data_IF_850497336852
#
_entry.id   IF_850497336852
#
_cell.length_a   1.000
_cell.length_b   1.000
_cell.length_c   1.000
_cell.angle_alpha   90.00
_cell.angle_beta   90.00
_cell.angle_gamma   90.00
#
_symmetry.space_group_name_H-M   'P 1'
#
loop_
_entity.id
_entity.type
_entity.pdbx_description
1 polymer ?
#
# COMPACT_ATOMS: atom_id res chain seq x y z
N UNK A 1 17.88 13.96 0.03
CA UNK A 1 17.26 13.22 0.55
C UNK A 1 16.15 12.31 -0.68
N UNK A 2 16.59 11.53 -1.29
CA UNK A 2 15.66 11.27 -2.74
C UNK A 2 15.71 9.95 -2.95
N UNK A 3 16.43 8.77 -1.80
CA UNK A 3 16.29 7.41 -2.11
C UNK A 3 15.28 6.28 -1.72
N UNK A 4 15.04 7.44 -0.50
CA UNK A 4 13.80 6.41 0.65
C UNK A 4 12.54 6.32 -0.33
N UNK A 5 12.50 7.33 -0.66
CA UNK A 5 10.95 6.93 -1.17
C UNK A 5 10.76 6.26 -2.49
N UNK A 6 11.91 5.92 -3.17
CA UNK A 6 11.28 5.05 -4.40
C UNK A 6 10.89 3.29 -3.46
N UNK A 7 12.24 3.39 -2.90
CA UNK A 7 11.46 2.26 -2.58
C UNK A 7 10.64 1.73 -1.32
N UNK A 8 10.31 3.16 -0.75
CA UNK A 8 8.66 3.20 -0.12
C UNK A 8 7.30 2.92 -1.18
N UNK A 9 7.63 3.76 -2.44
CA UNK A 9 6.60 3.42 -3.39
C UNK A 9 6.23 2.54 -4.21
N UNK A 10 7.24 1.42 -4.04
CA UNK A 10 7.17 0.42 -4.70
C UNK A 10 6.67 -0.74 -3.67
N UNK A 11 7.45 -0.75 -2.30
CA UNK A 11 6.49 -1.70 -1.71
C UNK A 11 5.40 -1.28 -1.22
N UNK A 12 4.47 0.37 -1.56
CA UNK A 12 3.44 0.01 -1.37
C UNK A 12 2.49 -0.23 -2.68
N UNK A 13 3.21 0.41 -3.67
CA UNK A 13 2.53 -0.68 -4.91
C UNK A 13 2.49 -2.07 -4.81
N UNK A 14 3.03 -3.13 -4.41
CA UNK A 14 3.27 -4.59 -4.40
C UNK A 14 2.25 -4.63 -3.31
N UNK A 15 1.95 -4.15 -2.08
CA UNK A 15 0.59 -4.37 -1.04
C UNK A 15 -0.38 -3.94 -1.68
N UNK A 16 -0.74 -2.91 -2.61
CA UNK A 16 -2.08 -2.59 -3.38
C UNK A 16 -2.13 -3.60 -4.99
N UNK A 17 -1.30 -4.11 -4.89
CA UNK A 17 -1.19 -4.75 -6.02
C UNK A 17 -2.44 -6.64 -5.40
N UNK A 18 -1.14 -6.71 -4.42
CA UNK A 18 -1.70 -8.23 -4.09
C UNK A 18 -3.42 -7.70 -2.87
N UNK A 19 -3.70 -6.89 -2.57
CA UNK A 19 -5.12 -6.68 -1.72
C UNK A 19 -5.58 -6.17 -2.92
N UNK A 20 -5.43 -5.90 -4.50
CA UNK A 20 -6.72 -5.90 -5.50
C UNK A 20 -6.54 -7.58 -5.78
N UNK A 21 -5.04 -8.03 -6.12
CA UNK A 21 -5.72 -9.88 -6.38
C UNK A 21 -6.40 -10.79 -5.70
N UNK A 22 -7.06 -9.86 -3.83
CA UNK A 22 -7.50 -10.36 -3.03
C UNK A 22 -6.47 -12.06 -2.62
N UNK A 23 -5.23 -11.86 -2.61
CA UNK A 23 -4.44 -12.46 -2.36
C UNK A 23 -3.93 -11.96 -0.74
N UNK A 24 -5.13 -12.25 0.08
CA UNK A 24 -4.50 -11.69 1.53
C UNK A 24 -3.55 -12.70 2.68
N UNK A 25 -3.60 -13.45 2.14
CA UNK A 25 -2.59 -14.56 2.54
C UNK A 25 -0.94 -13.94 2.62
N UNK A 26 -0.56 -13.55 1.27
CA UNK A 26 0.00 -13.22 1.08
C UNK A 26 0.70 -11.78 0.82
N UNK A 27 -0.13 -11.41 0.95
CA UNK A 27 -0.48 -9.68 1.83
C UNK A 27 -0.29 -9.22 3.00
N UNK A 28 -0.59 -10.33 3.90
CA UNK A 28 -0.64 -10.13 5.26
C UNK A 28 0.83 -10.69 5.64
N UNK A 29 1.85 -11.92 4.80
CA UNK A 29 2.84 -11.94 5.23
C UNK A 29 3.97 -11.07 4.75
N UNK A 30 3.70 -10.55 3.36
CA UNK A 30 4.47 -9.18 3.00
C UNK A 30 4.53 -7.93 3.55
N UNK A 31 3.00 -7.28 4.10
CA UNK A 31 2.74 -6.40 4.62
C UNK A 31 4.01 -6.95 6.13
N UNK A 32 3.43 -7.56 6.95
CA UNK A 32 4.25 -7.55 8.30
C UNK A 32 5.90 -7.93 8.28
N UNK A 33 6.70 -8.21 7.28
CA UNK A 33 7.77 -7.99 6.76
C UNK A 33 8.48 -7.06 6.36
N UNK A 34 7.39 -6.03 5.56
CA UNK A 34 8.14 -4.76 5.08
C UNK A 34 7.58 -3.72 6.31
N UNK A 35 6.64 -4.12 6.74
CA UNK A 35 6.17 -3.05 8.55
C UNK A 35 7.52 -3.15 9.47
N UNK A 36 8.35 -4.36 9.20
CA UNK A 36 9.77 -4.46 10.01
C UNK A 36 10.60 -3.17 9.79
N UNK A 37 10.68 -2.93 8.49
CA UNK A 37 11.72 -2.11 7.89
C UNK A 37 11.19 -0.99 7.17
N UNK A 38 10.21 -1.33 6.67
CA UNK A 38 9.44 -0.11 5.33
C UNK A 38 8.62 0.72 5.66
N UNK A 39 8.22 1.20 5.06
CA UNK A 39 7.10 2.28 5.57
C UNK A 39 5.68 1.51 5.08
N UNK A 40 4.73 0.82 5.55
CA UNK A 40 3.23 0.17 5.05
C UNK A 40 2.49 1.02 5.21
N UNK A 41 2.07 2.58 5.68
CA UNK A 41 1.34 3.63 4.95
C UNK A 41 1.44 4.76 4.86
N UNK A 42 0.92 5.20 4.06
CA UNK A 42 1.02 6.69 3.59
C UNK A 42 1.61 7.92 4.76
N UNK A 43 1.06 7.63 6.00
CA UNK A 43 1.23 8.32 6.76
C UNK A 43 2.53 7.95 7.19
N UNK A 44 3.06 6.94 7.16
CA UNK A 44 4.58 6.67 7.57
C UNK A 44 5.65 7.15 6.71
N UNK A 45 5.20 7.33 5.46
CA UNK A 45 5.60 8.06 4.02
C UNK A 45 5.41 9.66 4.08
N UNK A 46 5.07 10.00 5.36
CA UNK A 46 4.77 11.39 5.36
C UNK A 46 4.03 11.99 4.31
N UNK A 47 3.47 11.10 3.80
CA UNK A 47 2.07 11.64 2.53
C UNK A 47 0.20 11.14 3.26
N UNK A 48 -0.14 12.31 2.63
CA UNK A 48 -1.47 12.52 2.51
C UNK A 48 -2.59 11.88 1.62
N UNK A 49 -3.43 10.78 2.10
CA UNK A 49 -3.92 9.93 1.25
C UNK A 49 -5.08 10.91 0.88
N UNK A 50 -5.56 12.34 1.23
CA UNK A 50 -6.42 13.24 0.40
C UNK A 50 -6.06 13.96 -0.55
N UNK A 51 -4.68 14.71 -0.43
CA UNK A 51 -3.70 15.67 -1.27
C UNK A 51 -3.38 14.88 -2.10
N UNK A 52 -2.65 13.82 -2.13
CA UNK A 52 -1.30 12.94 -2.42
C UNK A 52 -2.16 11.63 -3.59
N UNK A 53 -3.21 11.28 -3.16
CA UNK A 53 -3.31 10.12 -3.76
C UNK A 53 -3.71 9.94 -5.21
N UNK A 54 -4.34 11.41 -5.52
CA UNK A 54 -4.33 11.67 -6.94
C UNK A 54 -3.11 11.30 -7.69
N UNK A 55 -1.76 11.92 -7.17
CA UNK A 55 -0.86 12.02 -7.80
C UNK A 55 -0.16 10.46 -7.57
N UNK A 56 -0.31 9.70 -6.81
CA UNK A 56 0.41 8.63 -6.32
C UNK A 56 -0.48 7.71 -7.74
N UNK A 57 -1.99 7.55 -7.65
CA UNK A 57 -2.90 7.39 -9.08
C UNK A 57 -2.24 7.21 -10.21
N UNK A 58 -2.00 9.12 -10.57
CA UNK A 58 -1.75 9.16 -11.66
C UNK A 58 -0.41 8.46 -12.01
N UNK A 59 0.79 8.61 -10.78
CA UNK A 59 2.28 8.07 -11.15
C UNK A 59 2.08 6.55 -11.67
N UNK A 60 1.36 5.71 -10.99
CA UNK A 60 0.59 4.16 -10.89
C UNK A 60 0.42 4.13 -12.39
N UNK A 61 -0.71 4.56 -12.80
CA UNK A 61 -1.38 4.56 -14.16
C UNK A 61 -0.56 4.69 -15.49
N UNK A 62 0.45 6.10 -14.62
CA UNK A 62 1.72 5.80 -16.14
C UNK A 62 2.91 4.95 -15.72
N UNK A 63 3.31 3.96 -14.89
CA UNK A 63 4.07 3.00 -14.29
C UNK A 63 3.81 2.12 -15.47
N UNK A 64 5.27 1.56 -16.34
CA UNK A 64 4.92 0.52 -17.46
C UNK A 64 4.60 -0.85 -16.53
N UNK A 65 4.83 -1.03 -14.98
CA UNK A 65 4.12 -2.29 -14.26
C UNK A 65 2.70 -2.52 -14.44
N UNK A 66 1.95 -1.49 -14.71
CA UNK A 66 0.22 -1.69 -14.40
C UNK A 66 0.23 -2.01 -15.87
N UNK A 67 0.92 -1.59 -17.31
CA UNK A 67 0.47 -1.66 -19.13
C UNK A 67 0.97 -3.83 -19.53
N UNK A 68 1.83 -4.13 -18.06
CA UNK A 68 2.22 -5.37 -17.99
C UNK A 68 1.69 -6.71 -17.81
N UNK A 69 0.91 -5.82 -16.64
CA UNK A 69 -0.03 -7.11 -15.80
C UNK A 69 -1.46 -7.59 -16.93
N UNK A 70 -1.86 -8.71 -16.71
CA UNK A 70 -2.28 -9.49 -17.64
C UNK A 70 -4.15 -9.30 -18.03
N UNK A 71 -4.15 -8.08 -16.61
CA UNK A 71 -5.23 -7.76 -16.36
C UNK A 71 -5.96 -6.10 -16.48
N UNK A 72 -7.08 -5.48 -16.67
CA UNK A 72 -7.37 -3.83 -16.51
C UNK A 72 -7.11 -3.46 -15.22
N UNK A 73 -6.26 -2.98 -15.10
CA UNK A 73 -6.16 -2.04 -13.44
C UNK A 73 -6.53 -0.84 -13.88
N UNK A 74 -8.09 -0.63 -13.61
CA UNK A 74 -8.62 0.58 -13.71
C UNK A 74 -8.02 1.36 -12.14
N UNK A 75 -8.36 2.85 -12.84
CA UNK A 75 -8.10 3.98 -11.46
C UNK A 75 -9.26 3.33 -10.42
N UNK A 76 -10.04 3.27 -10.42
CA UNK A 76 -10.90 3.22 -9.60
C UNK A 76 -10.63 2.03 -8.72
N UNK A 77 -10.44 0.75 -9.35
CA UNK A 77 -9.72 -0.86 -8.67
C UNK A 77 -8.58 -0.26 -7.88
N UNK A 78 -7.57 0.37 -8.38
CA UNK A 78 -6.43 0.73 -7.32
C UNK A 78 -6.58 1.88 -6.53
N UNK A 79 -7.35 2.27 -6.54
CA UNK A 79 -8.06 4.00 -5.96
C UNK A 79 -8.92 2.73 -4.41
N UNK A 80 -9.50 2.06 -5.09
CA UNK A 80 -10.08 0.76 -3.72
C UNK A 80 -8.95 -0.18 -3.02
N UNK A 81 -8.04 -0.16 -3.32
CA UNK A 81 -7.21 -1.16 -2.79
C UNK A 81 -5.80 -0.69 -1.99
N UNK A 82 -5.91 1.11 -2.55
CA UNK A 82 -5.25 1.76 -1.54
C UNK A 82 -6.13 1.96 -0.27
N UNK A 83 -7.43 2.12 -0.16
CA UNK A 83 -8.57 2.27 1.28
C UNK A 83 -8.34 1.43 2.04
N UNK A 84 -8.70 0.15 1.25
CA UNK A 84 -8.46 -1.30 1.92
C UNK A 84 -7.01 -1.43 2.47
N UNK A 85 -5.79 -1.04 2.01
CA UNK A 85 -5.08 -1.13 2.12
C UNK A 85 -4.93 -0.28 3.74
N UNK A 86 -4.99 0.87 3.81
CA UNK A 86 -4.86 2.14 4.52
C UNK A 86 -6.19 1.29 5.86
N UNK A 87 -6.88 0.91 5.43
CA UNK A 87 -8.00 0.62 6.37
C UNK A 87 -7.73 -0.55 7.02
N UNK A 88 -6.75 -1.68 6.50
CA UNK A 88 -6.35 -2.73 7.10
C UNK A 88 -4.75 -2.41 7.70
N UNK A 89 -4.39 -1.25 7.76
CA UNK A 89 -3.66 -0.95 8.42
C UNK A 89 -3.53 -0.79 9.90
N UNK A 90 -5.17 0.26 9.67
CA UNK A 90 -5.82 1.15 11.18
C UNK A 90 -6.35 -0.03 11.77
N UNK A 91 -6.71 -1.34 11.44
CA UNK A 91 -7.10 -2.33 12.30
C UNK A 91 -6.26 -3.13 12.46
N UNK A 92 -4.80 -3.39 12.07
CA UNK A 92 -4.08 -3.59 12.74
C UNK A 92 -2.90 -2.98 13.43
N UNK A 93 -3.10 -1.67 13.78
CA UNK A 93 -3.00 -0.72 14.85
C UNK A 93 -3.82 -1.15 16.08
N UNK A 94 -5.14 -1.08 15.53
CA UNK A 94 -6.34 -0.62 16.81
C UNK A 94 -6.01 -2.42 17.41
N UNK A 95 -5.82 -3.69 16.62
CA UNK A 95 -5.36 -5.25 17.05
C UNK A 95 -3.52 -4.81 17.76
N UNK A 96 -3.17 -4.15 17.34
CA UNK A 96 -1.73 -4.44 18.25
C UNK A 96 -1.61 -3.63 19.51
N UNK A 97 -2.39 -2.67 19.78
CA UNK A 97 -2.77 -2.00 20.69
C UNK A 97 -3.18 -2.45 21.65
N UNK A 98 -4.05 -3.72 21.60
CA UNK A 98 -4.78 -4.72 22.92
C UNK A 98 -3.31 -5.59 23.00
N UNK A 99 -2.75 -6.26 22.43
CA UNK A 99 -1.38 -6.53 23.15
C UNK A 99 -0.68 -6.29 23.88
N UNK A 100 -0.61 -5.03 23.62
CA UNK A 100 0.37 -4.33 25.09
C UNK A 100 -0.32 -4.15 26.19
N UNK A 101 -1.46 -4.94 26.61
CA UNK A 101 -1.93 -4.68 27.95
C UNK A 101 -2.24 -5.77 28.38
N UNK A 102 -1.50 -7.17 28.19
CA UNK A 102 -1.38 -7.94 28.68
C UNK A 102 -0.29 -8.74 29.37
#
# INVERSE_FOLDING_TARGET
MEGYLHGASVSYGVLTLLMMDQQFDLFDKIYVFMKKQLPVSLTDMNLNITTDLEAILDKAMTTNDIKHVPYEISREKFKQAILDVETYHATQESQQGYKKIS
#
